data_IF_518545263349
#
_entry.id   IF_518545263349
#
_cell.length_a   1.000
_cell.length_b   1.000
_cell.length_c   1.000
_cell.angle_alpha   90.00
_cell.angle_beta   90.00
_cell.angle_gamma   90.00
#
_symmetry.space_group_name_H-M   'P 1'
#
loop_
_entity.id
_entity.type
_entity.pdbx_description
1 polymer ?
#
# COMPACT_ATOMS: atom_id res chain seq x y z
N UNK A 1 6.24 8.75 -21.05
CA UNK A 1 7.25 7.77 -21.78
C UNK A 1 6.56 6.58 -21.32
N UNK A 2 6.82 5.50 -22.44
CA UNK A 2 5.99 3.83 -21.89
C UNK A 2 6.62 3.26 -21.22
N UNK A 3 6.32 2.58 -19.93
CA UNK A 3 7.35 2.09 -18.84
C UNK A 3 7.44 0.76 -20.15
N UNK A 4 8.58 0.32 -20.33
CA UNK A 4 9.02 -0.76 -21.15
C UNK A 4 8.88 -2.21 -20.38
N UNK A 5 7.22 -2.60 -21.10
CA UNK A 5 6.12 -3.66 -20.55
C UNK A 5 7.19 -5.07 -21.15
N UNK A 6 8.33 -5.17 -21.84
CA UNK A 6 9.03 -6.17 -22.79
C UNK A 6 10.13 -6.86 -21.78
N UNK A 7 10.43 -6.74 -20.72
CA UNK A 7 11.30 -7.21 -20.32
C UNK A 7 10.84 -8.28 -19.11
N UNK A 8 11.07 -10.03 -19.49
CA UNK A 8 10.84 -10.90 -19.42
C UNK A 8 10.49 -10.68 -17.27
N UNK A 9 9.68 -11.50 -17.29
CA UNK A 9 10.11 -11.14 -15.85
C UNK A 9 10.59 -12.31 -15.15
N UNK A 10 11.14 -11.75 -14.12
CA UNK A 10 12.64 -12.34 -13.28
C UNK A 10 11.58 -13.37 -12.15
N UNK A 11 12.28 -14.84 -12.42
CA UNK A 11 11.25 -15.84 -11.28
C UNK A 11 12.15 -15.48 -9.66
N UNK A 12 13.20 -14.91 -9.80
CA UNK A 12 13.63 -14.20 -8.21
C UNK A 12 12.75 -13.30 -7.93
N UNK A 13 12.40 -12.18 -8.43
CA UNK A 13 11.84 -11.02 -8.71
C UNK A 13 10.04 -11.80 -7.81
N UNK A 14 9.77 -12.76 -8.82
CA UNK A 14 8.03 -13.30 -8.44
C UNK A 14 8.78 -14.02 -7.10
N UNK A 15 9.54 -14.42 -6.88
CA UNK A 15 9.92 -15.45 -5.84
C UNK A 15 9.84 -14.13 -4.30
N UNK A 16 10.81 -13.20 -4.91
CA UNK A 16 10.97 -12.04 -3.49
C UNK A 16 9.54 -11.79 -3.60
N UNK A 17 8.65 -11.24 -3.94
CA UNK A 17 7.64 -10.65 -3.91
C UNK A 17 6.18 -11.97 -3.53
N UNK A 18 6.12 -12.94 -3.59
CA UNK A 18 5.85 -13.87 -3.11
C UNK A 18 6.16 -14.01 -1.42
N UNK A 19 7.42 -14.15 -1.36
CA UNK A 19 8.08 -14.26 -0.15
C UNK A 19 7.70 -13.19 0.95
N UNK A 20 8.05 -11.89 0.31
CA UNK A 20 7.61 -10.43 1.39
C UNK A 20 5.97 -10.93 1.59
N UNK A 21 5.14 -11.27 0.93
CA UNK A 21 3.43 -11.09 0.56
C UNK A 21 3.38 -12.38 1.75
N UNK A 22 3.95 -13.71 2.11
CA UNK A 22 3.69 -14.40 2.57
C UNK A 22 4.57 -13.91 4.41
N UNK A 23 6.00 -13.69 4.57
CA UNK A 23 6.55 -13.60 5.27
C UNK A 23 5.65 -12.03 6.49
N UNK A 24 5.09 -11.27 5.71
CA UNK A 24 4.23 -10.36 5.96
C UNK A 24 3.09 -10.63 6.67
N UNK A 25 2.02 -11.88 6.29
CA UNK A 25 0.81 -12.41 6.25
C UNK A 25 0.99 -12.92 7.67
N UNK A 26 2.37 -14.02 7.45
CA UNK A 26 2.16 -15.25 8.13
C UNK A 26 2.78 -15.22 9.91
N UNK A 27 3.71 -13.83 9.65
CA UNK A 27 4.58 -13.58 10.93
C UNK A 27 3.84 -12.35 12.12
N UNK A 28 3.45 -13.34 12.91
CA UNK A 28 2.64 -11.88 14.22
C UNK A 28 3.30 -10.62 13.79
N UNK A 29 2.39 -10.00 14.37
CA UNK A 29 2.65 -8.83 14.24
C UNK A 29 3.08 -8.02 15.49
N UNK A 30 4.09 -7.04 15.38
CA UNK A 30 4.67 -6.46 14.34
C UNK A 30 6.28 -6.80 13.73
N UNK A 31 6.52 -8.26 14.11
CA UNK A 31 7.52 -8.97 13.51
C UNK A 31 7.43 -8.96 11.34
N UNK A 32 6.37 -9.28 11.42
CA UNK A 32 6.13 -9.17 9.96
C UNK A 32 6.26 -7.92 9.23
N UNK A 33 6.31 -7.01 9.16
CA UNK A 33 6.85 -5.73 9.05
C UNK A 33 8.33 -5.53 8.99
N UNK A 34 9.06 -5.60 10.52
CA UNK A 34 10.02 -6.23 10.50
C UNK A 34 11.21 -6.25 9.69
N UNK A 35 10.40 -8.21 9.38
CA UNK A 35 11.18 -9.07 8.46
C UNK A 35 11.27 -7.85 6.78
N UNK A 36 9.89 -8.10 6.38
CA UNK A 36 9.79 -7.50 4.85
C UNK A 36 10.48 -5.99 5.12
N UNK A 37 10.67 -4.99 6.05
CA UNK A 37 11.77 -3.91 5.84
C UNK A 37 13.06 -4.25 5.83
N UNK A 38 13.17 -5.18 6.89
CA UNK A 38 14.92 -5.70 6.34
C UNK A 38 15.15 -5.82 4.77
N UNK A 39 13.99 -6.30 4.22
CA UNK A 39 14.16 -7.03 2.93
C UNK A 39 14.46 -5.88 1.91
N UNK A 40 13.89 -4.43 2.36
CA UNK A 40 13.86 -3.32 1.44
C UNK A 40 15.27 -2.74 1.19
N UNK A 41 16.23 -2.99 2.17
CA UNK A 41 17.88 -3.21 2.01
C UNK A 41 18.23 -3.45 0.96
N UNK A 42 18.15 -4.59 -0.09
CA UNK A 42 18.22 -5.58 -0.72
C UNK A 42 17.41 -4.66 -2.13
N UNK A 43 16.38 -4.13 -1.60
CA UNK A 43 15.79 -3.23 -3.08
C UNK A 43 16.54 -1.86 -3.39
N UNK A 44 16.93 -1.43 -2.34
CA UNK A 44 17.33 -0.25 -2.16
C UNK A 44 16.95 0.60 -3.22
N UNK A 45 18.00 1.48 -4.45
CA UNK A 45 17.82 2.76 -5.25
C UNK A 45 16.79 2.03 -6.10
N UNK A 46 15.92 1.09 -6.48
CA UNK A 46 15.35 0.81 -7.30
C UNK A 46 13.41 0.92 -6.86
N UNK A 47 13.46 1.52 -5.67
CA UNK A 47 11.85 1.64 -4.82
C UNK A 47 11.75 3.14 -5.16
N UNK A 48 12.49 3.82 -5.97
CA UNK A 48 12.16 5.53 -5.41
C UNK A 48 12.25 5.82 -7.05
N UNK A 49 12.08 5.22 -8.06
CA UNK A 49 12.41 5.55 -9.61
C UNK A 49 10.91 5.22 -10.01
N UNK A 50 9.93 6.29 -10.06
CA UNK A 50 8.78 6.43 -10.49
C UNK A 50 8.95 7.96 -11.77
N UNK A 51 8.73 8.26 -12.52
CA UNK A 51 8.72 9.55 -13.33
C UNK A 51 7.58 10.29 -12.47
N UNK A 52 7.69 11.25 -12.16
CA UNK A 52 6.37 11.77 -11.37
C UNK A 52 5.26 11.72 -12.44
N UNK A 53 3.90 11.96 -12.11
CA UNK A 53 2.68 11.84 -13.19
C UNK A 53 2.14 12.81 -12.27
N UNK A 54 1.80 14.34 -11.84
CA UNK A 54 1.26 14.62 -10.96
C UNK A 54 -0.45 14.27 -11.02
N UNK A 55 -0.66 14.05 -12.36
CA UNK A 55 -2.23 13.82 -12.72
C UNK A 55 -2.52 12.78 -11.46
N UNK A 56 -1.60 11.90 -11.62
CA UNK A 56 -2.36 10.73 -10.82
C UNK A 56 -2.41 11.09 -9.16
N UNK A 57 -1.69 12.01 -8.54
CA UNK A 57 -1.49 12.66 -7.32
C UNK A 57 -3.21 13.04 -7.45
N UNK A 58 -3.73 13.88 -8.52
CA UNK A 58 -4.91 14.30 -8.23
C UNK A 58 -5.51 12.97 -8.24
N UNK A 59 -5.97 12.75 -8.94
CA UNK A 59 -6.89 11.00 -9.20
C UNK A 59 -6.50 10.35 -7.70
N UNK A 60 -5.86 10.35 -6.61
CA UNK A 60 -5.31 9.50 -5.78
C UNK A 60 -6.25 10.60 -5.31
N UNK A 61 -6.02 11.63 -4.80
CA UNK A 61 -6.51 12.38 -3.62
C UNK A 61 -8.32 12.54 -4.15
N UNK A 62 -8.93 12.36 -5.22
CA UNK A 62 -9.82 12.33 -5.40
C UNK A 62 -10.45 11.03 -4.61
N UNK A 63 -10.08 9.78 -5.33
CA UNK A 63 -10.34 8.49 -5.09
C UNK A 63 -10.03 8.60 -3.27
N UNK A 64 -8.97 8.64 -3.31
CA UNK A 64 -8.99 8.90 -1.39
C UNK A 64 -10.29 9.26 -0.74
N UNK A 65 -10.66 10.44 -1.08
CA UNK A 65 -11.55 11.36 -0.20
C UNK A 65 -12.88 11.03 -0.71
N UNK A 66 -13.29 10.29 -1.35
CA UNK A 66 -14.33 9.67 -1.62
C UNK A 66 -14.65 8.47 -1.12
N UNK A 67 -13.52 7.81 -1.53
CA UNK A 67 -13.04 6.19 -0.30
C UNK A 67 -13.36 6.73 1.19
N UNK A 68 -12.47 6.94 1.88
CA UNK A 68 -12.89 7.58 3.03
C UNK A 68 -14.00 8.23 3.43
N UNK A 69 -14.84 9.31 2.62
CA UNK A 69 -16.38 9.51 3.05
C UNK A 69 -17.16 8.52 3.21
N UNK A 70 -16.97 7.64 2.25
CA UNK A 70 -17.66 6.73 2.35
C UNK A 70 -17.47 5.51 3.64
N UNK A 71 -16.23 5.11 3.78
CA UNK A 71 -15.82 4.63 4.50
C UNK A 71 -16.36 4.76 6.13
N UNK A 72 -16.03 6.33 6.18
CA UNK A 72 -16.70 6.75 7.17
C UNK A 72 -18.29 6.56 6.74
N UNK A 73 -18.73 6.99 6.26
CA UNK A 73 -20.43 7.18 6.44
C UNK A 73 -21.32 5.28 6.98
N UNK A 74 -20.45 4.35 6.26
CA UNK A 74 -20.90 3.00 6.01
C UNK A 74 -20.54 2.68 7.09
N UNK A 75 -19.41 2.38 7.91
CA UNK A 75 -18.43 1.61 8.65
C UNK A 75 -18.54 2.23 10.05
N UNK A 76 -17.69 3.25 10.31
CA UNK A 76 -17.05 4.31 10.57
C UNK A 76 -15.71 3.94 11.63
N UNK A 77 -15.37 5.06 12.48
CA UNK A 77 -14.40 4.85 13.47
C UNK A 77 -13.81 3.22 13.78
N UNK A 78 -12.64 2.73 13.74
CA UNK A 78 -12.57 1.29 14.00
C UNK A 78 -12.66 1.31 15.64
N UNK A 79 -13.10 0.18 16.20
CA UNK A 79 -13.42 -0.35 17.84
C UNK A 79 -12.17 -0.83 18.06
N UNK A 80 -10.73 -1.08 17.52
CA UNK A 80 -9.54 -1.93 18.28
C UNK A 80 -8.76 -0.78 17.08
N UNK A 81 -8.20 -0.12 18.11
CA UNK A 81 -6.77 1.15 17.83
C UNK A 81 -5.22 0.26 17.93
N UNK A 82 -4.79 -0.03 17.12
CA UNK A 82 -3.22 -0.83 17.00
C UNK A 82 -2.05 0.15 18.03
N UNK A 83 -1.14 -0.25 18.35
CA UNK A 83 0.23 1.13 18.65
C UNK A 83 0.14 1.67 17.22
N UNK A 84 0.16 3.15 17.79
CA UNK A 84 0.39 4.15 16.83
C UNK A 84 1.75 3.69 16.27
N UNK A 85 3.03 3.80 16.67
CA UNK A 85 3.89 3.78 16.15
C UNK A 85 4.20 2.41 14.86
N UNK A 86 3.26 1.18 15.06
CA UNK A 86 3.07 0.55 13.97
C UNK A 86 1.97 0.78 13.33
N UNK A 87 0.66 1.23 13.31
CA UNK A 87 -0.15 1.64 12.34
C UNK A 87 0.50 3.13 11.51
N UNK A 88 1.15 3.51 11.76
CA UNK A 88 1.62 4.51 11.10
C UNK A 88 2.51 4.94 10.81
N UNK A 89 4.08 4.50 11.35
CA UNK A 89 5.04 4.17 10.62
C UNK A 89 5.53 2.62 9.86
N UNK A 90 5.55 1.64 11.23
CA UNK A 90 5.49 0.26 10.17
C UNK A 90 4.89 -0.36 9.27
N UNK A 91 3.49 -0.50 9.66
CA UNK A 91 2.28 -0.46 8.56
C UNK A 91 2.64 0.03 7.17
N UNK A 92 2.61 1.01 7.39
CA UNK A 92 2.72 2.32 5.82
C UNK A 92 3.51 1.81 5.19
N UNK A 93 5.04 1.34 5.86
CA UNK A 93 6.41 1.60 5.17
C UNK A 93 6.16 0.05 4.98
N UNK A 94 6.29 -1.30 5.49
CA UNK A 94 5.64 -2.21 5.16
C UNK A 94 4.75 -2.81 4.11
N UNK A 95 3.91 -2.48 4.36
CA UNK A 95 2.70 -2.64 3.35
C UNK A 95 3.29 -1.65 1.89
N UNK A 96 3.23 -0.88 2.19
CA UNK A 96 3.10 0.48 0.42
C UNK A 96 4.90 -0.17 0.08
N UNK A 97 5.57 -1.27 0.74
CA UNK A 97 6.61 -1.95 -0.45
C UNK A 97 5.95 -3.07 -0.89
N UNK A 98 5.33 -3.85 0.03
CA UNK A 98 4.66 -5.13 -0.59
C UNK A 98 3.65 -4.97 -1.75
N UNK A 99 3.06 -4.08 -1.51
CA UNK A 99 1.86 -3.84 -2.34
C UNK A 99 1.85 -2.94 -3.72
N UNK A 100 2.61 -2.29 -3.40
CA UNK A 100 3.76 -0.83 -3.98
C UNK A 100 4.17 -1.06 -4.91
N UNK A 101 5.34 -0.79 -4.10
CA UNK A 101 6.76 -0.68 -4.57
C UNK A 101 7.31 -2.15 -5.40
N UNK A 102 7.32 -3.44 -4.99
CA UNK A 102 7.49 -4.65 -5.32
C UNK A 102 6.58 -4.92 -6.57
N UNK A 103 5.31 -4.68 -6.74
CA UNK A 103 4.57 -4.78 -7.82
C UNK A 103 5.25 -4.50 -9.22
N UNK A 104 5.08 -3.06 -9.11
CA UNK A 104 5.42 -2.31 -9.64
C UNK A 104 6.50 -2.16 -10.48
N UNK A 105 7.35 -2.91 -10.00
CA UNK A 105 8.86 -2.87 -10.06
C UNK A 105 9.10 -4.48 -10.46
N UNK A 106 7.84 -4.80 -10.58
CA UNK A 106 8.45 -6.81 -10.76
C UNK A 106 7.21 -7.43 -12.22
N UNK A 107 6.25 -6.99 -11.58
CA UNK A 107 4.96 -7.61 -12.53
C UNK A 107 4.98 -6.54 -14.16
N UNK A 108 4.28 -6.96 -14.79
CA UNK A 108 4.04 -5.86 -16.27
C UNK A 108 2.59 -5.73 -15.77
N UNK A 109 1.99 -4.45 -16.56
CA UNK A 109 0.57 -4.16 -16.85
C UNK A 109 -0.04 -5.33 -17.63
N UNK A 110 -1.08 -5.59 -16.73
CA UNK A 110 -1.94 -4.94 -15.71
C UNK A 110 -1.90 -5.95 -14.10
N UNK A 111 -1.32 -6.78 -14.37
CA UNK A 111 -0.90 -7.38 -13.54
C UNK A 111 -0.59 -6.86 -12.19
N UNK A 112 0.33 -6.42 -12.09
CA UNK A 112 1.17 -5.02 -11.00
C UNK A 112 0.03 -4.48 -10.65
N UNK A 113 -0.93 -4.04 -11.16
CA UNK A 113 -2.22 -3.14 -10.50
C UNK A 113 -2.70 -4.26 -10.02
N UNK A 114 -3.37 -5.36 -10.17
CA UNK A 114 -4.22 -6.16 -10.01
C UNK A 114 -3.71 -6.95 -8.71
N UNK A 115 -2.32 -7.26 -7.96
CA UNK A 115 -2.12 -7.51 -7.05
C UNK A 115 -1.82 -6.22 -6.29
N UNK A 116 -1.50 -4.88 -6.53
CA UNK A 116 -1.82 -3.63 -5.39
C UNK A 116 -3.69 -3.19 -4.88
N UNK A 117 -4.30 -3.71 -5.81
CA UNK A 117 -5.68 -3.23 -5.41
C UNK A 117 -6.43 -4.35 -5.03
N UNK A 118 -6.32 -5.69 -5.83
CA UNK A 118 -6.95 -6.73 -5.64
C UNK A 118 -6.91 -7.40 -4.96
N UNK A 119 -5.34 -8.03 -4.60
CA UNK A 119 -5.28 -8.74 -3.94
C UNK A 119 -4.67 -7.97 -2.09
N UNK A 120 -4.53 -6.47 -2.52
CA UNK A 120 -4.70 -5.81 -1.51
C UNK A 120 -5.61 -6.35 -0.42
N UNK A 121 -6.91 -5.46 -1.25
CA UNK A 121 -8.09 -5.77 -0.81
C UNK A 121 -8.74 -6.79 -0.25
N UNK A 122 -8.56 -7.93 -0.88
CA UNK A 122 -8.73 -9.51 -0.59
C UNK A 122 -8.22 -9.58 0.89
N UNK A 123 -7.49 -9.09 1.30
CA UNK A 123 -6.73 -9.35 2.43
C UNK A 123 -7.40 -8.73 3.48
N UNK A 124 -8.09 -7.84 3.49
CA UNK A 124 -8.93 -7.21 4.47
C UNK A 124 -10.06 -7.73 4.41
N UNK A 125 -10.88 -8.68 4.91
CA UNK A 125 -12.00 -9.41 4.95
C UNK A 125 -13.23 -8.95 5.06
N UNK A 126 -13.26 -8.00 6.51
CA UNK A 126 -14.48 -7.14 6.91
C UNK A 126 -14.89 -5.96 5.50
N UNK A 127 -14.09 -5.65 4.83
CA UNK A 127 -14.79 -4.54 3.62
C UNK A 127 -13.43 -4.70 2.45
N UNK A 128 -13.95 -5.78 1.53
CA UNK A 128 -12.47 -5.99 0.60
C UNK A 128 -12.39 -4.95 -0.58
N UNK A 129 -14.14 -4.69 -0.87
CA UNK A 129 -14.45 -3.28 -1.87
C UNK A 129 -13.69 -2.26 -1.43
N UNK A 130 -14.07 -1.29 -0.34
CA UNK A 130 -13.53 -0.55 0.40
C UNK A 130 -11.89 -0.58 0.17
N UNK A 131 -11.44 -1.43 1.23
CA UNK A 131 -9.59 -1.40 0.92
C UNK A 131 -9.42 -1.84 -0.27
N UNK A 132 -9.48 -2.17 -1.30
CA UNK A 132 -9.28 -2.17 -2.77
C UNK A 132 -9.40 -0.93 -3.43
N UNK A 133 -10.37 0.19 -2.81
CA UNK A 133 -10.64 1.37 -3.43
C UNK A 133 -9.71 2.35 -3.12
N UNK A 134 -8.70 2.26 -1.16
CA UNK A 134 -7.85 2.85 -0.97
C UNK A 134 -6.64 2.29 -1.47
N UNK A 135 -6.98 0.70 -1.70
CA UNK A 135 -5.62 -0.36 -2.49
C UNK A 135 -5.13 1.01 -4.30
N UNK A 136 -6.43 1.02 -4.51
CA UNK A 136 -6.24 2.11 -6.07
C UNK A 136 -5.70 3.52 -5.66
N UNK A 137 -6.18 4.27 -4.67
CA UNK A 137 -5.65 5.24 -4.02
C UNK A 137 -3.86 5.62 -3.94
N UNK A 138 -3.63 4.51 -3.17
CA UNK A 138 -2.04 3.81 -2.92
C UNK A 138 -1.26 3.97 -4.11
N UNK A 139 -2.30 3.20 -4.31
CA UNK A 139 -1.26 2.69 -6.36
C UNK A 139 -1.32 4.20 -7.20
N UNK A 140 -2.44 5.20 -7.19
CA UNK A 140 -2.46 6.43 -7.92
C UNK A 140 -1.32 6.72 -7.23
N UNK A 141 -1.40 7.03 -5.80
CA UNK A 141 -0.21 8.15 -5.47
C UNK A 141 1.16 7.90 -5.44
N UNK A 142 1.98 6.27 -5.56
CA UNK A 142 2.78 5.96 -5.93
C UNK A 142 3.06 5.98 -7.17
N UNK A 143 2.03 5.97 -8.60
CA UNK A 143 2.44 6.30 -9.59
C UNK A 143 2.69 8.15 -9.89
N UNK A 144 1.97 8.66 -9.00
CA UNK A 144 2.26 10.26 -8.80
C UNK A 144 3.61 10.84 -9.02
N UNK A 145 3.55 10.33 -7.12
CA UNK A 145 5.02 11.12 -6.39
C UNK A 145 5.92 9.32 -6.15
N UNK A 146 5.70 8.47 -6.21
CA UNK A 146 6.28 6.87 -5.92
C UNK A 146 6.26 6.60 -4.62
N UNK A 147 6.95 5.59 -3.71
CA UNK A 147 7.28 5.23 -2.81
C UNK A 147 6.80 5.87 -1.25
N UNK A 148 7.66 7.16 -1.61
CA UNK A 148 7.11 8.19 -0.20
C UNK A 148 5.86 8.78 -0.04
N UNK A 149 5.69 8.91 -1.71
CA UNK A 149 4.33 9.75 -1.73
C UNK A 149 3.19 8.56 -1.27
N UNK A 150 2.79 7.36 -1.23
CA UNK A 150 2.16 6.39 -0.84
C UNK A 150 1.84 6.04 0.43
N UNK A 151 3.56 6.04 1.25
CA UNK A 151 3.54 5.73 2.33
C UNK A 151 3.13 6.97 3.15
N UNK A 152 3.29 8.32 2.62
CA UNK A 152 2.60 9.34 3.57
C UNK A 152 1.01 9.45 3.61
N UNK A 153 0.47 9.00 2.31
CA UNK A 153 -0.97 9.06 2.07
C UNK A 153 -1.21 8.13 3.21
N UNK A 154 -0.99 6.79 3.36
CA UNK A 154 -1.30 5.42 4.08
C UNK A 154 -1.22 6.04 5.54
N UNK A 155 -0.11 6.36 5.80
CA UNK A 155 0.44 6.87 7.18
C UNK A 155 -1.22 8.18 7.66
N UNK A 156 -0.84 9.08 6.92
CA UNK A 156 -1.82 10.17 6.99
C UNK A 156 -3.49 9.25 7.23
N UNK A 157 -3.98 8.47 6.20
CA UNK A 157 -4.86 7.87 6.73
C UNK A 157 -5.36 7.02 7.90
N UNK A 158 -4.28 6.78 8.47
CA UNK A 158 -3.88 5.87 9.46
C UNK A 158 -4.22 6.62 10.56
N UNK A 159 -3.58 7.56 11.00
CA UNK A 159 -3.46 8.80 11.56
C UNK A 159 -4.66 9.54 12.00
N UNK A 160 -5.32 9.45 10.76
CA UNK A 160 -7.01 10.30 10.74
C UNK A 160 -7.71 8.78 11.28
N UNK A 161 -7.71 7.62 11.02
CA UNK A 161 -8.66 6.91 11.67
C UNK A 161 -8.45 6.62 13.12
N UNK A 162 -7.35 6.94 13.35
CA UNK A 162 -6.97 6.52 15.13
C UNK A 162 -7.35 8.06 15.69
N UNK A 163 -6.96 9.11 15.10
CA UNK A 163 -7.84 10.48 15.50
C UNK A 163 -9.38 10.55 15.70
N UNK A 164 -9.87 10.05 14.83
CA UNK A 164 -11.68 9.64 15.14
C UNK A 164 -11.45 8.62 16.28
N UNK A 165 -11.29 7.73 15.90
CA UNK A 165 -11.48 6.74 17.12
C UNK A 165 -11.20 6.84 18.33
N UNK A 166 -10.76 7.84 18.74
CA UNK A 166 -9.56 8.00 19.95
C UNK A 166 -10.70 9.61 20.47
N UNK A 167 -11.81 10.43 19.38
CA UNK A 167 -12.51 11.28 19.39
C UNK A 167 -14.03 11.55 19.78
N UNK A 168 -14.28 10.00 19.35
CA UNK A 168 -15.56 9.18 19.66
C UNK A 168 -16.25 9.61 20.55
N UNK A 169 -16.92 10.49 20.81
CA UNK A 169 -17.77 10.46 22.24
C UNK A 169 -18.86 9.55 22.77
#
# INVERSE_FOLDING_TARGET
>A
MSYKDGGAVSPLKIAGLVSALVLMIATPRPWGYVVVLSATIIYGRRLVRIEPAPMYVVAAALVYGTTFLLDLALVGPPSYIPPWWEAVILAPLAEEFVFRALPFTTLPSPLSWIFSVVVFGALHPANPLLASLYGLALSLMYRGGGYAASVALHAFNNALWILLATRSF
#
